data_IF_617290312166
#
_entry.id   IF_617290312166
#
_cell.length_a   1.000
_cell.length_b   1.000
_cell.length_c   1.000
_cell.angle_alpha   90.00
_cell.angle_beta   90.00
_cell.angle_gamma   90.00
#
_symmetry.space_group_name_H-M   'P 1'
#
loop_
_entity.id
_entity.type
_entity.pdbx_description
1 polymer ?
#
# COMPACT_ATOMS: atom_id res chain seq x y z
N UNK A 1 18.83 1.50 -9.54
CA UNK A 1 18.10 0.45 -9.90
C UNK A 1 17.30 0.11 -8.52
N UNK A 2 18.30 0.02 -7.36
CA UNK A 2 18.10 -0.52 -6.13
C UNK A 2 17.01 0.47 -5.15
N UNK A 3 17.56 1.76 -5.37
CA UNK A 3 17.26 3.02 -4.93
C UNK A 3 15.96 3.36 -5.25
N UNK A 4 15.65 3.24 -6.27
CA UNK A 4 13.48 3.40 -7.16
C UNK A 4 13.30 2.01 -6.81
N UNK A 5 13.52 0.75 -6.56
CA UNK A 5 13.21 -0.35 -5.94
C UNK A 5 12.72 0.16 -4.43
N UNK A 6 13.64 -0.13 -3.56
CA UNK A 6 13.79 1.23 -2.24
C UNK A 6 12.54 1.74 -2.08
N UNK A 7 12.67 2.78 -2.92
CA UNK A 7 11.51 3.88 -2.73
C UNK A 7 10.39 3.57 -2.81
N UNK A 8 9.81 2.68 -3.96
CA UNK A 8 8.72 2.49 -3.78
C UNK A 8 8.28 1.65 -2.72
N UNK A 9 9.04 0.39 -2.35
CA UNK A 9 9.14 -0.58 -1.19
C UNK A 9 8.31 0.43 0.07
N UNK A 10 9.07 1.38 0.10
CA UNK A 10 8.83 2.12 1.31
C UNK A 10 7.58 2.68 1.51
N UNK A 11 7.07 3.80 0.33
CA UNK A 11 6.12 4.44 -0.18
C UNK A 11 4.79 3.27 0.13
N UNK A 12 4.93 2.12 -0.05
CA UNK A 12 4.46 0.73 0.06
C UNK A 12 3.82 0.45 1.62
N UNK A 13 5.19 0.45 2.72
CA UNK A 13 4.89 -0.01 3.47
C UNK A 13 4.02 0.88 4.14
N UNK A 14 4.89 2.64 4.05
CA UNK A 14 4.19 3.77 4.76
C UNK A 14 2.45 3.82 4.25
N UNK A 15 1.79 3.33 3.48
CA UNK A 15 0.69 3.50 3.13
C UNK A 15 0.22 2.18 4.39
N UNK A 16 0.48 0.95 4.26
CA UNK A 16 0.23 0.12 5.20
C UNK A 16 0.18 0.50 6.43
N UNK A 17 1.52 1.48 7.16
CA UNK A 17 1.63 1.76 8.21
C UNK A 17 0.56 2.65 8.78
N UNK A 18 -0.06 3.72 7.73
CA UNK A 18 -1.14 4.60 7.59
C UNK A 18 -2.48 4.12 8.02
N UNK A 19 -2.63 2.97 7.09
CA UNK A 19 -4.33 1.84 6.84
C UNK A 19 -3.91 1.37 8.32
N UNK A 20 -3.06 0.95 8.88
CA UNK A 20 -2.98 0.00 10.34
C UNK A 20 -3.39 0.98 11.35
N UNK A 21 -2.43 1.61 11.28
CA UNK A 21 -2.20 2.87 12.54
C UNK A 21 -3.51 3.45 12.92
N UNK A 22 -4.62 4.22 11.63
CA UNK A 22 -5.79 5.07 11.61
C UNK A 22 -6.67 4.32 11.81
N UNK A 23 -6.89 2.39 11.54
CA UNK A 23 -8.00 2.35 11.36
C UNK A 23 -7.72 1.24 13.15
N UNK A 24 -6.77 0.82 13.21
CA UNK A 24 -6.32 0.34 15.01
C UNK A 24 -6.74 1.47 15.84
N UNK A 25 -6.93 2.92 15.71
CA UNK A 25 -7.51 3.67 16.83
C UNK A 25 -8.52 3.97 16.14
N UNK A 26 -9.39 4.02 15.66
CA UNK A 26 -10.72 4.11 15.24
C UNK A 26 -11.53 3.14 15.07
N UNK A 27 -11.01 1.99 14.97
CA UNK A 27 -12.48 0.40 14.75
C UNK A 27 -11.69 -0.38 16.52
N UNK A 28 -10.41 -0.28 16.49
CA UNK A 28 -9.85 -1.06 17.48
C UNK A 28 -9.30 -2.80 16.27
N UNK A 29 -9.26 -3.48 17.17
CA UNK A 29 -8.54 -4.89 16.77
C UNK A 29 -9.69 -5.55 15.85
N UNK A 30 -10.63 -5.65 15.52
CA UNK A 30 -11.48 -6.10 14.69
C UNK A 30 -11.30 -5.63 13.15
N UNK A 31 -10.50 -4.01 13.43
CA UNK A 31 -10.65 -3.40 11.98
C UNK A 31 -10.91 -4.13 10.65
N UNK A 32 -9.29 -4.96 10.84
CA UNK A 32 -9.36 -6.11 9.40
C UNK A 32 -10.66 -6.81 8.83
N UNK A 33 -11.64 -7.32 10.06
CA UNK A 33 -12.52 -7.87 9.98
C UNK A 33 -13.93 -7.17 9.60
N UNK A 34 -13.71 -6.03 9.48
CA UNK A 34 -15.12 -4.90 10.02
C UNK A 34 -14.70 -3.66 8.78
N UNK A 35 -13.71 -3.19 8.44
CA UNK A 35 -13.47 -2.13 7.90
C UNK A 35 -13.02 -2.70 6.30
N UNK A 36 -12.27 -3.99 6.39
CA UNK A 36 -11.56 -4.78 4.59
C UNK A 36 -12.94 -5.28 4.52
N UNK A 37 -13.04 -5.19 2.76
CA UNK A 37 -14.01 -5.91 2.23
C UNK A 37 -13.14 -7.49 1.86
N UNK A 38 -14.33 -8.41 1.88
CA UNK A 38 -13.98 -9.89 2.13
C UNK A 38 -13.39 -10.66 0.78
N UNK A 39 -13.67 -9.41 -0.34
CA UNK A 39 -12.48 -9.98 -1.71
C UNK A 39 -11.16 -9.52 -1.84
N UNK A 40 -10.67 -8.54 -0.59
CA UNK A 40 -9.41 -8.66 -0.24
C UNK A 40 -9.17 -9.06 0.60
N UNK A 41 -9.31 -9.54 1.82
CA UNK A 41 -9.38 -10.38 3.08
C UNK A 41 -9.35 -12.18 1.94
N UNK A 42 -10.59 -12.45 1.52
CA UNK A 42 -10.12 -13.61 1.03
C UNK A 42 -8.79 -13.59 0.11
N UNK A 43 -8.30 -12.63 -0.63
CA UNK A 43 -7.37 -12.61 -1.75
C UNK A 43 -6.22 -12.38 -0.41
N UNK A 44 -5.91 -11.68 0.14
CA UNK A 44 -4.67 -12.16 1.43
C UNK A 44 -4.46 -12.91 1.67
N UNK A 45 -5.57 -13.82 2.64
CA UNK A 45 -5.58 -15.07 3.13
C UNK A 45 -5.16 -16.49 2.48
N UNK A 46 -5.81 -16.30 0.95
CA UNK A 46 -4.94 -16.82 -0.18
C UNK A 46 -3.76 -17.11 -0.41
N UNK A 47 -3.11 -15.96 -0.48
CA UNK A 47 -2.02 -15.38 -0.56
C UNK A 47 -0.90 -16.47 1.03
N UNK A 48 -1.49 -15.62 2.06
CA UNK A 48 -0.45 -16.03 2.94
C UNK A 48 -0.53 -17.83 3.38
N UNK A 49 -1.41 -18.25 2.66
CA UNK A 49 -1.75 -20.10 2.47
C UNK A 49 -0.54 -20.74 1.74
N UNK A 50 -0.66 -19.77 0.57
CA UNK A 50 0.14 -20.49 -0.33
C UNK A 50 1.86 -20.32 -0.04
N UNK A 51 2.26 -19.59 0.70
CA UNK A 51 3.25 -18.84 1.37
C UNK A 51 3.19 -19.88 2.31
N UNK A 52 2.40 -20.15 3.46
CA UNK A 52 2.99 -21.27 4.24
C UNK A 52 3.29 -22.48 3.89
N UNK A 53 2.62 -22.88 2.85
CA UNK A 53 3.48 -24.07 2.56
C UNK A 53 4.47 -24.22 2.32
N UNK A 54 5.31 -23.08 1.66
CA UNK A 54 6.71 -22.77 1.27
C UNK A 54 8.04 -22.96 2.72
N UNK A 55 8.33 -23.73 3.14
CA UNK A 55 8.89 -24.48 3.96
C UNK A 55 10.46 -23.54 4.18
N UNK A 56 10.84 -23.72 2.81
CA UNK A 56 12.42 -22.84 2.51
C UNK A 56 12.53 -21.53 2.32
N UNK A 57 10.96 -20.96 2.40
CA UNK A 57 11.10 -19.49 2.13
C UNK A 57 10.73 -18.49 3.40
N UNK A 58 11.68 -17.61 3.88
CA UNK A 58 10.71 -16.46 4.31
C UNK A 58 9.23 -16.08 4.24
N UNK A 59 8.05 -16.23 5.52
CA UNK A 59 7.48 -15.34 5.39
C UNK A 59 6.90 -14.10 5.40
N UNK A 60 6.38 -13.31 4.79
CA UNK A 60 5.63 -11.71 4.44
C UNK A 60 5.97 -11.11 5.95
N UNK A 61 5.08 -12.01 6.95
CA UNK A 61 4.85 -11.54 8.14
C UNK A 61 3.52 -12.50 8.82
N UNK A 62 3.21 -11.81 10.15
CA UNK A 62 1.81 -12.17 10.67
C UNK A 62 0.89 -11.27 10.05
N UNK A 63 0.53 -10.24 10.12
CA UNK A 63 0.04 -9.20 9.57
C UNK A 63 -1.37 -9.33 8.39
N UNK A 64 -2.34 -9.95 8.32
CA UNK A 64 -2.71 -10.03 7.04
C UNK A 64 -2.89 -8.90 5.91
N UNK A 65 -2.57 -7.67 6.53
CA UNK A 65 -2.40 -6.19 5.37
C UNK A 65 -1.04 -6.65 4.35
N UNK A 66 -0.07 -7.03 4.97
CA UNK A 66 0.94 -7.52 4.37
C UNK A 66 1.06 -8.30 3.11
N UNK A 67 -0.24 -9.05 2.89
CA UNK A 67 -0.15 -9.63 1.62
C UNK A 67 -1.19 -9.16 0.43
N UNK A 68 -1.73 -7.92 0.56
CA UNK A 68 -2.06 -6.97 0.34
C UNK A 68 -1.32 -6.43 -0.93
N UNK A 69 -2.11 -6.35 -1.79
CA UNK A 69 -1.27 -5.62 -2.97
C UNK A 69 -1.43 -3.97 -3.20
N UNK A 70 -0.28 -3.11 -3.42
CA UNK A 70 -0.94 -1.58 -3.44
C UNK A 70 -2.15 -1.07 -3.98
N UNK A 71 -2.93 -1.79 -5.30
CA UNK A 71 -4.62 -1.69 -5.61
C UNK A 71 -5.45 -1.57 -4.32
N UNK A 72 -5.23 -2.73 -3.61
CA UNK A 72 -5.97 -3.25 -2.43
C UNK A 72 -5.89 -2.18 -1.15
N UNK A 73 -4.54 -1.07 -1.16
CA UNK A 73 -4.59 -0.25 -0.11
C UNK A 73 -5.51 0.85 -0.34
N UNK A 74 -5.38 1.10 -1.74
CA UNK A 74 -5.98 2.01 -2.24
C UNK A 74 -7.69 1.88 -1.62
N UNK A 75 -7.85 0.60 -1.80
CA UNK A 75 -9.65 0.29 -1.92
C UNK A 75 -9.89 0.09 -0.43
N UNK A 76 -8.78 -0.15 0.56
CA UNK A 76 -9.13 0.21 1.94
C UNK A 76 -9.58 1.30 2.36
N UNK A 77 -8.53 2.52 1.94
CA UNK A 77 -8.48 4.30 1.59
C UNK A 77 -9.99 3.89 1.69
N UNK A 78 -10.51 4.20 0.55
CA UNK A 78 -11.67 4.35 0.26
C UNK A 78 -12.77 3.87 0.77
N UNK A 79 -12.97 2.51 0.97
CA UNK A 79 -13.82 2.07 1.92
C UNK A 79 -13.95 2.81 3.28
N UNK A 80 -13.11 3.60 3.69
CA UNK A 80 -12.99 3.98 4.89
C UNK A 80 -12.73 5.30 5.03
N UNK A 81 -13.44 6.21 4.02
CA UNK A 81 -12.75 7.42 3.42
C UNK A 81 -12.80 8.39 5.09
N UNK A 82 -13.59 8.25 5.84
CA UNK A 82 -14.61 8.68 6.45
C UNK A 82 -13.18 9.08 8.29
N UNK A 83 -12.42 7.86 8.11
CA UNK A 83 -11.17 8.02 8.86
C UNK A 83 -10.18 8.63 8.40
N UNK A 84 -10.20 8.76 6.84
CA UNK A 84 -8.78 9.32 6.54
C UNK A 84 -9.16 10.24 5.94
N UNK A 85 -10.44 11.57 6.55
CA UNK A 85 -10.39 12.70 6.15
C UNK A 85 -9.31 13.78 6.63
N UNK A 86 -9.03 13.66 7.57
CA UNK A 86 -7.84 14.49 8.36
C UNK A 86 -6.46 14.16 7.94
N UNK A 87 -6.33 13.24 6.80
CA UNK A 87 -5.04 13.02 6.04
C UNK A 87 -5.34 13.42 5.03
N UNK A 88 -6.12 12.79 4.11
CA UNK A 88 -6.96 12.55 2.74
C UNK A 88 -8.21 12.92 2.62
N UNK A 89 -7.76 14.25 2.03
CA UNK A 89 -9.11 15.08 2.04
C UNK A 89 -9.79 14.84 0.11
N UNK A 90 -9.03 14.77 -0.92
CA UNK A 90 -9.01 14.33 -1.69
C UNK A 90 -8.94 12.87 -2.19
N UNK A 91 -9.30 11.76 -2.17
CA UNK A 91 -9.44 10.40 -2.64
C UNK A 91 -8.99 10.03 -4.08
N UNK A 92 -9.43 11.20 -4.90
CA UNK A 92 -9.03 11.25 -6.37
C UNK A 92 -7.57 11.29 -6.57
N UNK A 93 -7.36 12.26 -6.07
CA UNK A 93 -5.83 12.32 -5.71
C UNK A 93 -4.92 11.79 -5.51
N UNK A 94 -4.99 11.05 -3.80
CA UNK A 94 -4.25 9.97 -3.73
C UNK A 94 -4.59 8.77 -4.86
N UNK A 95 -5.89 8.59 -5.43
CA UNK A 95 -5.80 7.77 -6.73
C UNK A 95 -5.07 7.96 -7.74
N UNK A 96 -4.81 9.39 -7.96
CA UNK A 96 -3.64 9.46 -8.99
C UNK A 96 -2.17 9.40 -8.61
N UNK A 97 -1.72 9.22 -7.28
CA UNK A 97 -0.68 9.14 -7.27
C UNK A 97 -0.52 8.00 -6.91
N UNK A 98 -1.35 6.66 -6.31
CA UNK A 98 -1.17 5.48 -6.72
C UNK A 98 -1.54 4.42 -7.84
N UNK A 99 -1.94 5.10 -9.11
CA UNK A 99 -1.85 4.30 -10.05
C UNK A 99 -0.63 5.03 -10.79
N UNK A 100 0.04 6.35 -10.44
CA UNK A 100 1.50 6.83 -11.39
C UNK A 100 2.37 5.69 -10.62
N UNK A 101 2.37 4.83 -9.36
CA UNK A 101 3.63 4.58 -8.37
C UNK A 101 2.98 3.05 -9.11
N UNK A 102 1.88 2.27 -9.21
CA UNK A 102 1.82 0.94 -9.85
C UNK A 102 2.44 0.86 -11.42
N UNK A 103 2.57 1.52 -11.97
CA UNK A 103 2.80 1.92 -13.44
C UNK A 103 4.06 1.82 -12.98
N UNK A 104 4.54 2.35 -12.52
CA UNK A 104 6.19 2.60 -11.98
C UNK A 104 6.72 1.44 -11.71
N UNK A 105 6.28 0.61 -10.54
CA UNK A 105 6.66 -0.23 -9.83
C UNK A 105 6.30 -1.26 -10.86
N UNK A 106 5.65 -1.43 -11.99
CA UNK A 106 5.19 -3.00 -12.66
C UNK A 106 6.67 -3.12 -13.50
N UNK A 107 6.89 -1.98 -14.02
CA UNK A 107 8.24 -1.78 -14.57
C UNK A 107 9.63 -2.12 -13.98
N UNK A 108 9.72 -1.96 -12.34
CA UNK A 108 10.86 -1.84 -12.14
C UNK A 108 11.07 -3.44 -11.08
N UNK A 109 9.45 -4.06 -10.64
CA UNK A 109 9.54 -5.23 -10.74
C UNK A 109 9.93 -6.38 -11.50
N UNK A 110 9.84 -6.10 -12.89
CA UNK A 110 9.77 -7.09 -14.02
C UNK A 110 11.19 -6.77 -14.62
N UNK A 111 11.96 -6.40 -13.53
CA UNK A 111 13.69 -6.34 -14.20
C UNK A 111 13.68 -5.05 -15.15
N UNK A 112 12.59 -4.21 -15.43
CA UNK A 112 13.03 -2.98 -16.61
C UNK A 112 13.51 -1.75 -15.74
N UNK A 113 13.38 -0.66 -16.72
CA UNK A 113 14.53 0.46 -16.42
C UNK A 113 13.28 1.19 -16.06
N UNK A 114 13.18 2.76 -15.49
CA UNK A 114 12.41 3.85 -15.49
C UNK A 114 13.13 4.78 -15.89
N UNK A 115 12.86 5.63 -16.84
CA UNK A 115 13.45 6.86 -17.57
C UNK A 115 13.78 7.87 -16.53
N UNK A 116 14.72 8.76 -16.67
CA UNK A 116 14.86 10.06 -15.40
C UNK A 116 13.82 10.62 -15.01
N UNK A 117 13.12 10.87 -16.15
CA UNK A 117 11.94 11.70 -15.99
C UNK A 117 10.38 11.02 -15.13
N UNK A 118 10.30 9.45 -14.78
CA UNK A 118 9.38 9.15 -14.08
C UNK A 118 9.98 8.74 -13.29
N UNK A 119 11.33 8.39 -13.01
CA UNK A 119 12.19 8.82 -11.84
C UNK A 119 11.59 10.12 -10.65
N UNK A 120 12.13 11.37 -11.10
CA UNK A 120 12.34 12.31 -10.78
C UNK A 120 10.30 12.86 -10.60
N UNK A 121 9.26 11.82 -11.45
CA UNK A 121 8.16 12.15 -11.04
C UNK A 121 7.69 11.71 -9.77
N UNK A 122 8.29 10.11 -9.33
CA UNK A 122 7.72 9.37 -8.23
C UNK A 122 8.86 10.43 -7.23
N UNK A 123 9.39 10.43 -7.03
CA UNK A 123 10.77 11.56 -6.43
C UNK A 123 9.24 12.85 -5.85
N UNK A 124 8.89 13.59 -6.97
CA UNK A 124 7.77 14.27 -6.49
C UNK A 124 6.43 13.92 -5.97
N UNK A 125 6.33 12.67 -6.46
CA UNK A 125 4.33 12.26 -5.60
C UNK A 125 4.84 11.30 -4.53
N UNK A 126 6.29 10.96 -4.05
CA UNK A 126 6.52 10.59 -2.88
C UNK A 126 6.72 11.79 -1.62
N UNK A 127 7.02 13.08 -2.06
CA UNK A 127 7.22 14.26 -0.95
C UNK A 127 5.84 14.86 -0.54
N UNK A 128 5.00 14.89 -2.19
CA UNK A 128 3.87 15.10 -1.83
C UNK A 128 2.89 14.25 -1.21
N UNK A 129 2.89 13.04 -0.82
CA UNK A 129 2.12 11.99 -0.09
C UNK A 129 2.91 12.18 1.06
N UNK A 130 4.07 12.56 1.49
CA UNK A 130 4.44 12.23 2.84
C UNK A 130 4.27 13.57 3.45
N UNK A 131 4.04 14.74 2.87
CA UNK A 131 3.50 15.91 3.68
C UNK A 131 2.13 15.85 3.63
N UNK A 132 1.47 15.27 2.85
CA UNK A 132 0.33 15.40 3.10
C UNK A 132 -0.38 14.62 3.95
N UNK A 133 0.36 13.24 4.62
CA UNK A 133 0.10 12.08 5.64
C UNK A 133 1.09 12.17 6.46
N UNK A 134 1.85 13.78 6.99
CA UNK A 134 2.03 13.74 8.08
C UNK A 134 1.54 14.37 9.13
N UNK A 135 1.81 14.03 10.13
CA UNK A 135 1.28 14.65 11.76
C UNK A 135 2.20 15.98 12.25
#
# INVERSE_FOLDING_TARGET
MSVVYTAIAAFENSVRELITSTLLENVGAAWWEDCVSKKIRDAADSRRKEEEKVKWHTQRGSDPIQYTMLPNLLNIIRQNGDYFEDFIHDIDWAASIFDTVEKSRNVIMHSGTLSKRDIARLGSLFRDWNTQVAT
#
